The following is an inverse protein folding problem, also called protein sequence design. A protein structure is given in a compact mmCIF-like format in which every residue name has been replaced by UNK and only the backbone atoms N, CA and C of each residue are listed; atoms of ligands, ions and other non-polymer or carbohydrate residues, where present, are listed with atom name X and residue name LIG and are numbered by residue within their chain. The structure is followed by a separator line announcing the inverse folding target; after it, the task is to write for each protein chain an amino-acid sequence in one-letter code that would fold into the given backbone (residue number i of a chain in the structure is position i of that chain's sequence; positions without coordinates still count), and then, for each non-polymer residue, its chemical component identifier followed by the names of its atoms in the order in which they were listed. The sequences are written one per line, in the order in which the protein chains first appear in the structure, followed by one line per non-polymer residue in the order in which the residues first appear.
data_IF_110345005192
#
_entry.id   IF_110345005192
#
_cell.length_a   1.000
_cell.length_b   1.000
_cell.length_c   1.000
_cell.angle_alpha   90.00
_cell.angle_beta   90.00
_cell.angle_gamma   90.00
#
_symmetry.space_group_name_H-M   'P 1'
#
loop_
_entity.id
_entity.type
_entity.pdbx_description
1 polymer ?
#
# COMPACT_ATOMS: atom_id res chain seq x y z
N UNK A 1 11.82 31.96 -3.85
CA UNK A 1 11.76 30.83 -4.12
C UNK A 1 10.19 30.54 -4.32
N UNK A 2 9.68 30.27 -5.58
CA UNK A 2 8.53 29.57 -5.86
C UNK A 2 8.24 28.30 -5.27
N UNK A 3 6.67 29.09 -4.69
CA UNK A 3 6.03 27.95 -3.59
C UNK A 3 5.87 26.80 -4.10
N UNK A 4 5.82 26.49 -5.50
CA UNK A 4 5.33 25.38 -6.02
C UNK A 4 7.10 24.44 -5.83
N UNK A 5 8.03 25.22 -5.98
CA UNK A 5 9.27 24.68 -5.99
C UNK A 5 9.42 24.43 -4.76
N UNK A 6 9.22 24.81 -3.48
CA UNK A 6 9.40 24.69 -2.52
C UNK A 6 8.62 23.49 -1.26
N UNK A 7 7.46 23.64 -2.53
CA UNK A 7 6.69 22.18 -2.23
C UNK A 7 7.51 20.86 -3.07
N UNK A 8 8.10 20.96 -3.79
CA UNK A 8 8.99 19.95 -4.76
C UNK A 8 10.55 19.45 -3.72
N UNK A 9 10.33 20.31 -3.21
CA UNK A 9 11.51 20.46 -1.96
C UNK A 9 11.61 20.07 -0.33
N UNK A 10 10.46 19.77 -0.17
CA UNK A 10 10.50 19.73 1.29
C UNK A 10 10.82 18.52 1.40
N UNK A 11 11.62 18.47 2.91
CA UNK A 11 12.29 17.55 3.12
C UNK A 11 11.57 16.08 3.34
N UNK A 12 10.49 15.76 3.43
CA UNK A 12 9.54 14.42 3.21
C UNK A 12 9.87 14.22 1.95
N UNK A 13 9.00 14.95 0.88
CA UNK A 13 9.22 14.52 -0.71
C UNK A 13 10.37 14.30 -1.19
N UNK A 14 11.66 14.96 -0.80
CA UNK A 14 13.12 14.62 -0.82
C UNK A 14 13.10 13.02 -0.48
N UNK A 15 12.84 12.81 0.78
CA UNK A 15 12.93 11.42 1.27
C UNK A 15 12.20 10.53 0.42
N UNK A 16 10.95 10.99 0.07
CA UNK A 16 10.09 9.64 -1.17
C UNK A 16 11.37 9.59 -2.65
N UNK A 17 11.80 10.96 -2.92
CA UNK A 17 12.77 10.91 -4.45
C UNK A 17 13.58 9.70 -3.64
N UNK A 18 14.32 9.54 -2.28
CA UNK A 18 15.37 8.54 -2.41
C UNK A 18 14.97 7.00 -2.01
N UNK A 19 13.65 7.04 -1.64
CA UNK A 19 12.79 5.99 -1.13
C UNK A 19 12.47 5.07 -2.55
N UNK A 20 12.54 5.93 -3.92
CA UNK A 20 12.16 5.46 -4.98
C UNK A 20 13.48 5.27 -5.82
N UNK A 21 14.29 5.85 -5.86
CA UNK A 21 15.71 5.74 -5.74
C UNK A 21 16.15 4.43 -5.34
N UNK A 22 16.16 3.67 -4.20
CA UNK A 22 15.91 2.83 -3.26
C UNK A 22 15.35 1.45 -3.63
N UNK A 23 13.80 1.65 -4.00
CA UNK A 23 13.14 0.66 -5.24
C UNK A 23 13.54 0.59 -6.23
N UNK A 24 13.95 1.48 -6.82
CA UNK A 24 14.50 0.59 -8.27
C UNK A 24 15.86 0.08 -8.29
N UNK A 25 16.65 0.77 -7.50
CA UNK A 25 17.79 -0.27 -7.07
C UNK A 25 17.58 -1.27 -6.20
N UNK A 26 16.80 -1.63 -6.03
CA UNK A 26 16.52 -2.66 -5.12
C UNK A 26 15.78 -3.93 -6.32
N UNK A 27 14.70 -3.35 -6.86
CA UNK A 27 14.36 -3.87 -8.02
C UNK A 27 15.31 -4.69 -9.23
N UNK A 28 16.01 -3.83 -9.90
CA UNK A 28 17.26 -4.40 -10.59
C UNK A 28 18.46 -5.21 -9.55
N UNK A 29 18.35 -5.25 -8.70
CA UNK A 29 19.00 -6.42 -7.26
C UNK A 29 17.87 -7.56 -7.42
N UNK A 30 16.86 -7.80 -7.38
CA UNK A 30 15.75 -8.61 -6.82
C UNK A 30 16.10 -10.17 -7.16
N UNK A 31 17.24 -10.82 -8.09
CA UNK A 31 17.22 -11.78 -7.69
C UNK A 31 18.41 -12.42 -6.67
N UNK A 32 19.56 -11.07 -6.06
CA UNK A 32 20.02 -10.95 -5.09
C UNK A 32 19.37 -10.98 -3.88
N UNK A 33 18.92 -11.92 -3.16
CA UNK A 33 17.98 -11.98 -2.13
C UNK A 33 18.28 -11.29 -0.91
N UNK A 34 19.82 -11.10 -0.34
CA UNK A 34 20.19 -10.29 0.17
C UNK A 34 20.35 -9.11 0.20
N UNK A 35 20.83 -8.78 -0.95
CA UNK A 35 21.11 -7.04 -1.42
C UNK A 35 19.11 -6.71 -1.60
N UNK A 36 18.89 -7.45 -2.23
CA UNK A 36 17.10 -6.99 -2.07
C UNK A 36 16.23 -6.74 -0.93
N UNK A 37 16.86 -7.41 -0.04
CA UNK A 37 15.88 -7.21 1.36
C UNK A 37 16.49 -5.77 2.10
N UNK A 38 17.91 -5.95 2.25
CA UNK A 38 18.32 -4.69 2.63
C UNK A 38 17.78 -3.45 1.92
N UNK A 39 17.84 -3.38 0.68
CA UNK A 39 17.38 -2.06 0.15
C UNK A 39 15.96 -1.80 0.39
N UNK A 40 15.18 -3.17 -0.01
CA UNK A 40 13.65 -3.03 0.23
C UNK A 40 13.22 -2.70 1.47
N UNK A 41 13.88 -3.00 2.39
CA UNK A 41 13.65 -3.26 4.45
C UNK A 41 14.12 -1.33 4.27
N UNK A 42 15.05 -0.92 4.04
CA UNK A 42 15.10 0.64 4.04
C UNK A 42 14.90 1.49 3.68
N UNK A 43 13.93 1.14 2.13
CA UNK A 43 12.95 2.28 1.83
C UNK A 43 11.75 2.21 2.84
N UNK A 44 11.08 1.09 3.24
CA UNK A 44 10.45 0.71 4.11
C UNK A 44 10.48 1.31 5.38
N UNK A 45 11.66 1.57 5.90
CA UNK A 45 12.26 2.60 7.57
C UNK A 45 12.17 4.03 6.62
N UNK A 46 12.63 4.44 5.86
CA UNK A 46 12.37 5.90 5.41
C UNK A 46 10.89 6.09 5.02
N UNK A 47 9.90 5.31 4.68
CA UNK A 47 8.37 5.93 5.16
C UNK A 47 8.21 6.27 6.40
N UNK A 48 8.41 5.61 7.22
CA UNK A 48 7.77 5.98 8.72
C UNK A 48 8.73 7.85 8.81
N UNK A 49 9.86 7.83 8.29
CA UNK A 49 10.67 8.91 8.49
C UNK A 49 10.02 10.54 7.41
N UNK A 50 9.72 10.34 6.52
CA UNK A 50 8.66 11.13 5.64
C UNK A 50 7.82 11.44 6.60
N UNK A 51 7.21 10.80 6.81
CA UNK A 51 5.55 11.03 7.49
C UNK A 51 6.06 11.68 9.04
N UNK A 52 7.17 11.27 9.67
CA UNK A 52 7.40 11.93 10.49
C UNK A 52 8.01 13.66 10.59
N UNK A 53 8.77 13.67 9.50
CA UNK A 53 9.59 14.94 9.14
C UNK A 53 8.11 15.67 8.61
N UNK A 54 7.23 15.19 7.87
CA UNK A 54 6.31 15.93 7.28
C UNK A 54 5.25 16.73 8.32
N UNK A 55 4.93 16.25 10.01
CA UNK A 55 4.37 16.34 10.97
C UNK A 55 5.07 17.33 11.70
N UNK A 56 6.58 16.81 11.68
CA UNK A 56 7.70 17.62 12.89
C UNK A 56 7.86 19.48 12.24
N UNK A 57 7.86 19.29 10.88
CA UNK A 57 8.50 20.59 9.96
C UNK A 57 7.36 21.40 9.42
N UNK A 58 6.07 21.18 9.96
CA UNK A 58 4.88 21.02 9.27
C UNK A 58 5.01 21.34 7.56
N UNK A 59 5.26 20.21 6.73
CA UNK A 59 5.80 20.54 5.85
C UNK A 59 4.70 19.52 5.05
N UNK A 60 3.65 18.81 5.23
CA UNK A 60 2.34 18.26 5.15
C UNK A 60 1.59 18.98 3.81
N UNK A 61 1.67 18.03 2.78
CA UNK A 61 1.42 18.58 1.12
C UNK A 61 0.60 17.04 0.86
N UNK A 62 -0.35 17.79 -0.14
CA UNK A 62 -1.00 16.52 -1.06
C UNK A 62 -0.20 15.84 -1.91
N UNK A 63 0.89 16.30 -2.58
CA UNK A 63 1.93 15.91 -3.01
C UNK A 63 2.84 14.80 -2.61
N UNK A 64 2.91 15.16 -1.26
CA UNK A 64 3.76 13.90 -0.25
C UNK A 64 2.77 12.51 -0.18
N UNK A 65 1.72 12.79 0.08
CA UNK A 65 0.69 11.88 0.57
C UNK A 65 0.63 10.54 -0.74
N UNK A 66 0.22 11.67 -1.80
CA UNK A 66 -0.14 10.93 -2.93
C UNK A 66 1.09 10.30 -3.43
N UNK A 67 2.81 10.33 -2.94
CA UNK A 67 3.44 9.63 -3.71
C UNK A 67 4.04 9.15 -2.91
N UNK A 68 4.02 9.03 -1.35
CA UNK A 68 3.89 8.02 -0.20
C UNK A 68 3.51 7.05 -0.85
N UNK A 69 2.06 6.69 -0.97
CA UNK A 69 0.85 5.56 -1.58
C UNK A 69 1.39 5.01 -3.00
N UNK A 70 1.72 5.92 -4.15
CA UNK A 70 2.60 5.61 -5.38
C UNK A 70 4.22 4.65 -5.12
N UNK A 71 4.76 5.29 -4.50
CA UNK A 71 5.95 4.27 -3.83
C UNK A 71 5.70 2.93 -3.38
N UNK A 72 5.03 3.37 -2.19
CA UNK A 72 4.27 1.95 -1.56
C UNK A 72 3.39 0.92 -2.49
N UNK A 73 2.48 1.22 -3.76
CA UNK A 73 2.04 0.12 -4.86
C UNK A 73 3.07 -0.48 -5.86
N UNK A 74 4.27 1.15 -6.02
CA UNK A 74 4.89 0.01 -6.74
C UNK A 74 6.00 -1.11 -6.05
N UNK A 75 6.34 -0.47 -4.64
CA UNK A 75 7.39 -1.74 -4.18
C UNK A 75 6.54 -3.29 -4.67
N UNK A 76 5.53 -2.61 -3.77
CA UNK A 76 4.22 -4.35 -3.85
C UNK A 76 4.36 -4.79 -4.87
N UNK A 77 4.05 -4.27 -5.84
CA UNK A 77 3.68 -4.51 -7.50
C UNK A 77 5.17 -4.80 -8.22
N UNK A 78 6.10 -4.91 -7.41
CA UNK A 78 7.20 -5.52 -7.99
C UNK A 78 7.75 -6.79 -7.22
N UNK A 79 7.18 -6.47 -6.22
CA UNK A 79 6.93 -7.98 -5.16
C UNK A 79 6.30 -8.77 -5.82
N UNK A 80 5.29 -8.91 -5.94
CA UNK A 80 3.66 -9.22 -6.47
C UNK A 80 4.32 -9.88 -7.87
N UNK A 81 4.75 -9.32 -8.47
CA UNK A 81 5.09 -9.56 -9.85
C UNK A 81 6.10 -10.48 -10.31
N UNK A 82 6.87 -10.41 -9.51
CA UNK A 82 8.45 -11.62 -9.70
C UNK A 82 7.74 -12.38 -8.63
N UNK A 83 7.01 -12.63 -7.20
CA UNK A 83 6.63 -13.76 -6.93
C UNK A 83 5.84 -14.76 -7.23
N UNK A 84 4.76 -13.84 -8.19
CA UNK A 84 4.10 -14.66 -8.99
C UNK A 84 3.62 -14.09 -10.75
N UNK A 85 3.27 -14.94 -11.40
CA UNK A 85 2.81 -14.19 -12.92
C UNK A 85 1.29 -13.51 -12.58
N UNK A 86 0.68 -14.30 -11.67
CA UNK A 86 -0.66 -14.03 -11.55
C UNK A 86 -1.08 -12.83 -10.26
N UNK A 87 -0.07 -12.34 -9.65
CA UNK A 87 0.45 -11.22 -8.97
C UNK A 87 0.31 -9.82 -9.56
N UNK A 88 0.60 -9.48 -11.06
CA UNK A 88 0.08 -8.33 -11.67
C UNK A 88 -1.54 -7.93 -11.07
N UNK A 89 -2.14 -9.18 -11.74
CA UNK A 89 -3.71 -9.08 -11.00
C UNK A 89 -3.77 -8.12 -9.58
N UNK A 90 -3.19 -8.67 -8.32
CA UNK A 90 -3.06 -8.22 -7.20
C UNK A 90 -2.47 -6.83 -7.48
N UNK A 91 -1.35 -6.54 -7.82
CA UNK A 91 -1.32 -5.64 -7.57
C UNK A 91 -2.07 -4.04 -8.86
N UNK A 92 -2.64 -4.66 -10.13
CA UNK A 92 -3.48 -3.89 -10.59
C UNK A 92 -4.83 -3.59 -9.60
N UNK A 93 -5.14 -4.06 -8.78
CA UNK A 93 -6.27 -4.12 -8.09
C UNK A 93 -5.53 -3.22 -7.04
N UNK A 94 -4.82 -3.36 -6.12
CA UNK A 94 -4.02 -2.15 -5.07
C UNK A 94 -4.14 -0.92 -6.55
N UNK A 95 -3.65 -0.77 -7.52
CA UNK A 95 -3.73 0.64 -8.63
C UNK A 95 -4.81 1.21 -8.72
N UNK A 96 -6.39 0.14 -9.01
CA UNK A 96 -7.26 0.20 -9.48
C UNK A 96 -8.30 1.25 -8.08
N UNK A 97 -7.73 0.56 -6.87
CA UNK A 97 -8.52 0.81 -5.33
C UNK A 97 -7.71 2.26 -5.36
N UNK A 98 -6.68 2.27 -4.92
CA UNK A 98 -5.50 4.03 -5.09
C UNK A 98 -6.28 4.85 -5.82
N UNK A 99 -6.55 4.34 -7.18
CA UNK A 99 -7.16 5.77 -8.59
C UNK A 99 -8.59 5.49 -7.91
N UNK A 100 -9.45 5.20 -7.53
CA UNK A 100 -10.57 5.13 -6.77
C UNK A 100 -11.13 5.70 -5.57
N UNK A 101 -9.98 6.05 -4.77
CA UNK A 101 -9.65 6.76 -3.53
C UNK A 101 -9.28 8.46 -4.01
N UNK A 102 -8.04 8.32 -4.54
CA UNK A 102 -7.64 9.88 -4.86
C UNK A 102 -8.63 10.93 -5.82
N UNK A 103 -9.89 9.99 -6.35
CA UNK A 103 -10.82 11.57 -6.99
C UNK A 103 -11.15 11.90 -6.01
N UNK A 104 -11.53 11.56 -4.73
CA UNK A 104 -12.14 12.14 -3.42
C UNK A 104 -11.27 13.26 -2.66
N UNK A 105 -9.99 13.09 -2.97
CA UNK A 105 -9.10 13.60 -2.17
C UNK A 105 -8.54 13.40 -0.69
N UNK A 106 -9.25 14.55 -0.05
CA UNK A 106 -8.58 13.97 1.73
C UNK A 106 -10.57 13.74 1.92
N UNK A 107 -11.35 13.49 1.29
CA UNK A 107 -12.29 13.29 1.80
C UNK A 107 -12.92 11.52 1.17
N UNK A 108 -12.45 11.11 1.12
CA UNK A 108 -12.36 9.84 0.29
C UNK A 108 -12.98 8.84 1.82
N UNK A 109 -12.27 9.16 2.81
CA UNK A 109 -12.99 8.51 4.30
C UNK A 109 -14.13 9.39 4.76
N UNK A 110 -14.82 10.07 4.08
CA UNK A 110 -16.63 10.67 4.69
C UNK A 110 -17.26 9.44 4.11
N UNK A 111 -17.29 9.02 3.06
CA UNK A 111 -17.78 7.74 2.20
C UNK A 111 -18.01 6.37 3.05
N UNK A 112 -17.11 6.18 4.11
CA UNK A 112 -16.88 5.13 5.34
C UNK A 112 -18.13 4.98 6.23
N UNK A 113 -18.76 6.21 6.35
CA UNK A 113 -20.08 6.27 7.32
C UNK A 113 -20.89 5.43 6.82
N UNK A 114 -21.07 5.03 5.54
CA UNK A 114 -22.49 4.18 5.03
C UNK A 114 -21.49 2.32 4.61
N UNK A 115 -20.35 2.22 5.31
CA UNK A 115 -19.71 0.99 4.32
C UNK A 115 -20.39 0.02 5.24
N UNK A 116 -20.00 -1.24 4.73
CA UNK A 116 -20.15 -2.28 5.64
C UNK A 116 -19.67 -2.83 7.02
N UNK A 117 -19.80 -3.60 7.57
CA UNK A 117 -19.28 -4.06 8.67
C UNK A 117 -18.08 -4.12 9.03
N UNK A 118 -17.42 -5.26 7.95
CA UNK A 118 -16.29 -5.79 7.95
C UNK A 118 -15.05 -4.11 7.31
N UNK A 119 -15.71 -3.39 6.32
CA UNK A 119 -14.83 -2.09 5.90
C UNK A 119 -14.59 -1.17 7.25
N UNK A 120 -15.54 -1.08 8.22
CA UNK A 120 -15.70 0.19 8.88
C UNK A 120 -15.08 -0.07 9.98
N UNK A 121 -14.53 -1.57 10.40
CA UNK A 121 -13.94 -2.00 11.48
C UNK A 121 -12.13 -1.74 11.02
N UNK A 122 -12.24 -2.10 9.76
CA UNK A 122 -10.96 -2.39 8.89
C UNK A 122 -10.15 -0.98 9.27
N UNK A 123 -11.04 0.19 9.08
CA UNK A 123 -10.58 2.24 9.06
C UNK A 123 -10.62 2.49 10.70
N UNK A 124 -11.49 1.68 11.12
CA UNK A 124 -11.70 2.10 12.69
C UNK A 124 -10.29 2.58 13.30
N UNK A 125 -10.25 3.81 13.94
CA UNK A 125 -9.01 4.67 14.89
C UNK A 125 -8.00 4.55 14.01
N UNK A 126 -8.11 4.88 12.76
CA UNK A 126 -7.31 5.28 11.30
C UNK A 126 -6.53 3.54 11.37
N UNK A 127 -7.08 2.78 11.35
CA UNK A 127 -6.62 1.29 10.84
C UNK A 127 -5.69 0.53 11.99
N UNK A 128 -5.76 1.54 13.34
CA UNK A 128 -4.76 1.08 14.63
C UNK A 128 -5.91 0.08 15.60
N UNK A 129 -6.45 -0.72 14.84
CA UNK A 129 -7.27 -1.90 15.42
C UNK A 129 -6.68 -3.30 14.80
N UNK A 130 -6.63 -4.38 15.75
CA UNK A 130 -6.39 -5.61 15.50
C UNK A 130 -7.10 -6.35 14.21
N UNK A 131 -7.42 -5.58 13.50
CA UNK A 131 -8.19 -6.07 12.20
C UNK A 131 -7.54 -5.15 10.80
N UNK A 132 -7.44 -3.80 11.58
CA UNK A 132 -6.74 -2.75 10.25
C UNK A 132 -5.50 -3.49 10.43
N UNK A 133 -4.70 -3.50 11.55
CA UNK A 133 -3.51 -4.03 11.69
C UNK A 133 -3.15 -5.21 11.26
N UNK A 134 -3.76 -6.69 11.38
CA UNK A 134 -3.68 -7.50 9.97
C UNK A 134 -4.11 -7.55 8.43
N UNK A 135 -4.77 -6.25 8.20
CA UNK A 135 -5.45 -6.32 6.79
C UNK A 135 -4.56 -5.76 5.90
N UNK A 136 -3.83 -4.52 6.44
CA UNK A 136 -2.75 -3.27 6.46
C UNK A 136 -0.98 -3.98 6.81
N UNK A 137 -1.02 -3.97 7.54
CA UNK A 137 0.60 -4.71 8.20
C UNK A 137 0.81 -5.86 7.92
N UNK A 138 0.03 -7.07 7.79
CA UNK A 138 0.33 -8.63 7.39
C UNK A 138 0.10 -8.81 6.02
N UNK A 139 -1.16 -8.27 6.33
CA UNK A 139 -2.14 -8.40 4.51
C UNK A 139 -1.43 -7.72 3.31
N UNK A 140 -1.28 -5.99 3.32
CA UNK A 140 -1.05 -5.29 2.43
C UNK A 140 0.61 -5.59 2.05
N UNK A 141 1.13 -5.39 3.39
CA UNK A 141 2.41 -4.97 3.44
C UNK A 141 3.11 -5.98 3.26
N UNK A 142 2.99 -7.16 4.47
CA UNK A 142 3.60 -8.30 5.35
C UNK A 142 3.35 -9.15 3.85
N UNK A 143 2.75 -9.73 3.44
CA UNK A 143 2.37 -10.83 2.55
C UNK A 143 3.11 -10.84 1.29
N UNK A 144 3.41 -10.14 0.69
CA UNK A 144 4.39 -9.47 -0.71
C UNK A 144 5.68 -10.33 -0.31
N UNK A 145 5.87 -9.54 0.57
CA UNK A 145 7.33 -9.75 1.53
C UNK A 145 8.01 -11.36 2.05
N UNK A 146 7.17 -11.28 2.75
CA UNK A 146 6.67 -12.97 3.17
C UNK A 146 7.05 -13.73 2.13
N UNK A 147 6.21 -14.20 0.84
CA UNK A 147 6.08 -14.71 -0.22
C UNK A 147 7.49 -14.40 -0.98
N UNK A 148 7.96 -13.26 -1.02
CA UNK A 148 9.50 -13.13 -1.36
C UNK A 148 10.58 -14.09 -1.02
N UNK A 149 10.61 -14.09 0.83
CA UNK A 149 11.53 -14.67 1.74
C UNK A 149 10.97 -15.98 0.83
N UNK A 150 9.77 -16.34 1.26
CA UNK A 150 9.52 -17.91 1.06
C UNK A 150 10.11 -18.64 -0.17
N UNK A 151 9.98 -17.81 -1.36
CA UNK A 151 10.86 -18.55 -2.47
C UNK A 151 12.01 -18.78 -2.40
N UNK A 152 12.88 -17.73 -1.74
CA UNK A 152 14.52 -17.70 -1.62
C UNK A 152 14.83 -18.47 -0.56
N UNK A 153 13.87 -18.56 0.61
CA UNK A 153 14.61 -18.82 1.39
C UNK A 153 14.05 -20.50 2.15
N UNK A 154 13.15 -20.72 1.72
CA UNK A 154 12.11 -21.95 2.66
C UNK A 154 13.12 -23.52 2.62
N UNK A 155 13.78 -23.27 2.09
CA UNK A 155 14.90 -24.78 1.96
C UNK A 155 15.76 -24.20 3.45
N UNK A 156 15.92 -23.15 3.82
CA UNK A 156 16.69 -23.44 4.65
C UNK A 156 16.32 -23.24 6.62
N UNK A 157 14.83 -23.03 6.03
CA UNK A 157 14.16 -23.17 7.40
C UNK A 157 13.55 -24.42 7.91
N UNK A 158 13.85 -25.40 8.81
CA UNK A 158 13.49 -26.42 9.13
C UNK A 158 12.87 -26.79 10.52
N UNK A 159 12.11 -28.13 10.70
CA UNK A 159 11.89 -28.10 12.09
C UNK A 159 10.75 -27.09 12.89
N UNK A 160 10.35 -26.80 14.10
CA UNK A 160 9.35 -25.97 14.13
C UNK A 160 9.48 -24.42 13.83
N UNK A 161 10.94 -24.24 13.26
CA UNK A 161 10.89 -22.76 12.79
C UNK A 161 9.88 -22.94 11.52
N UNK A 162 9.89 -24.03 10.74
CA UNK A 162 9.44 -24.53 9.45
C UNK A 162 7.76 -23.83 9.65
N UNK A 163 7.26 -24.16 10.69
CA UNK A 163 5.93 -24.90 10.78
C UNK A 163 5.49 -23.24 11.37
N UNK A 164 6.22 -22.26 11.96
CA UNK A 164 5.73 -21.11 12.46
C UNK A 164 6.23 -19.99 11.21
N UNK A 165 6.81 -20.53 10.48
CA UNK A 165 6.95 -19.55 9.06
C UNK A 165 6.31 -19.50 8.15
N UNK A 166 5.56 -21.01 8.22
CA UNK A 166 4.41 -21.27 7.41
C UNK A 166 3.02 -20.69 8.18
N UNK A 167 2.64 -20.85 9.15
CA UNK A 167 1.94 -20.15 9.65
C UNK A 167 1.65 -18.37 9.89
N UNK A 168 2.94 -18.14 9.87
CA UNK A 168 3.06 -16.49 9.69
C UNK A 168 2.56 -16.15 8.30
N UNK A 169 2.95 -16.97 7.14
CA UNK A 169 2.67 -16.99 5.35
C UNK A 169 1.13 -17.21 5.61
N UNK A 170 0.63 -18.25 6.37
CA UNK A 170 -1.08 -17.81 6.50
C UNK A 170 -1.89 -17.23 7.18
N UNK A 171 -1.46 -16.75 8.11
CA UNK A 171 -1.75 -15.57 8.55
C UNK A 171 -1.61 -14.00 7.39
N UNK A 172 -0.58 -13.62 7.25
CA UNK A 172 -0.41 -12.58 6.26
C UNK A 172 -1.88 -12.89 4.74
N UNK A 173 -1.51 -14.06 4.34
CA UNK A 173 -2.35 -14.66 3.40
C UNK A 173 -3.75 -14.17 3.99
N UNK A 174 -4.28 -14.59 4.80
CA UNK A 174 -5.76 -14.24 5.40
C UNK A 174 -5.85 -12.87 5.35
N UNK A 175 -5.18 -12.12 6.22
CA UNK A 175 -5.10 -10.36 6.23
C UNK A 175 -5.27 -9.97 4.52
N UNK A 176 -4.12 -10.51 3.56
CA UNK A 176 -4.67 -10.04 2.26
C UNK A 176 -5.89 -10.30 1.81
N UNK A 177 -6.67 -11.82 1.93
CA UNK A 177 -8.04 -11.76 1.63
C UNK A 177 -9.41 -10.34 2.08
N UNK A 178 -9.12 -10.46 3.70
CA UNK A 178 -9.77 -9.16 3.80
C UNK A 178 -9.41 -7.68 3.01
N UNK A 179 -8.14 -8.07 2.74
CA UNK A 179 -7.44 -6.01 2.21
C UNK A 179 -8.45 -6.41 0.86
N UNK A 180 -8.45 -7.43 -0.04
CA UNK A 180 -9.00 -7.82 -1.51
C UNK A 180 -10.73 -7.49 -1.21
N UNK A 181 -10.76 -8.20 -0.30
CA UNK A 181 -13.03 -7.49 0.20
C UNK A 181 -12.78 -6.03 0.13
N UNK A 182 -12.14 -5.28 1.17
CA UNK A 182 -11.92 -3.62 1.29
C UNK A 182 -11.74 -3.02 0.01
N UNK A 183 -10.97 -3.74 -0.76
CA UNK A 183 -10.10 -2.91 -1.89
C UNK A 183 -11.41 -3.25 -3.62
N UNK A 184 -11.78 -4.15 -3.27
CA UNK A 184 -12.81 -3.94 -4.25
C UNK A 184 -14.65 -3.38 -3.58
N UNK A 185 -14.66 -3.38 -2.29
CA UNK A 185 -16.00 -2.63 -2.02
C UNK A 185 -15.52 -1.31 -2.53
N UNK A 186 -14.16 -0.40 -2.08
CA UNK A 186 -13.93 0.59 -2.58
C UNK A 186 -14.25 1.30 -3.80
N UNK A 187 -13.99 -0.32 -5.40
CA UNK A 187 -14.15 -0.11 -6.32
C UNK A 187 -15.30 0.09 -6.87
N UNK A 188 -16.57 -1.17 -6.35
CA UNK A 188 -17.71 -1.06 -6.43
C UNK A 188 -18.37 0.11 -6.10
N UNK A 189 -18.15 1.03 -4.83
CA UNK A 189 -18.74 2.42 -4.27
C UNK A 189 -18.27 3.23 -5.51
N UNK A 190 -17.23 3.08 -6.15
CA UNK A 190 -16.66 4.73 -7.11
C UNK A 190 -17.64 4.10 -8.44
N UNK A 191 -17.54 2.86 -8.58
CA UNK A 191 -18.79 2.51 -9.99
C UNK A 191 -20.03 3.17 -9.59
N UNK A 192 -21.11 2.72 -8.94
CA UNK A 192 -22.12 3.47 -8.10
C UNK A 192 -22.05 5.24 -8.04
N UNK A 193 -21.02 5.58 -7.63
CA UNK A 193 -21.21 7.11 -7.40
C UNK A 193 -21.06 7.56 -9.52
N UNK A 194 -20.00 7.05 -9.90
CA UNK A 194 -19.83 7.60 -11.21
C UNK A 194 -21.45 7.14 -12.15
N UNK A 195 -21.92 6.50 -12.06
CA UNK A 195 -23.38 5.87 -12.41
C UNK A 195 -24.65 7.08 -12.06
N UNK A 196 -24.12 7.35 -10.33
CA UNK A 196 -25.00 8.28 -9.76
C UNK A 196 -24.91 9.56 -10.66
N UNK A 197 -23.96 9.85 -10.45
CA UNK A 197 -23.56 11.09 -11.22
C UNK A 197 -24.42 11.12 -13.30
N UNK A 198 -23.72 10.28 -13.52
CA UNK A 198 -24.40 10.09 -15.07
C UNK A 198 -25.84 10.37 -15.00
N UNK A 199 -26.38 9.98 -14.38
CA UNK A 199 -27.74 10.03 -13.91
C UNK A 199 -28.64 11.38 -13.71
N UNK A 200 -27.53 11.89 -12.84
CA UNK A 200 -28.51 13.61 -12.41
C UNK A 200 -28.09 14.51 -13.71
N UNK A 201 -26.66 14.30 -14.18
CA UNK A 201 -26.10 14.92 -15.62
C UNK A 201 -27.46 14.93 -16.56
N UNK A 202 -28.04 13.52 -16.95
CA UNK A 202 -29.27 13.72 -17.74
C UNK A 202 -30.24 13.95 -17.23
N UNK A 203 -30.40 14.05 -16.02
CA UNK A 203 -31.60 15.15 -15.53
C UNK A 203 -31.95 16.16 -15.15
N UNK A 204 -30.82 17.02 -15.87
CA UNK A 204 -30.63 18.43 -15.94
C UNK A 204 -30.80 18.42 -17.28
N UNK A 205 -30.44 17.94 -17.80
CA UNK A 205 -30.24 18.17 -19.53
C UNK A 205 -32.28 17.97 -20.07
#
# INVERSE_FOLDING_TARGET
MNEKLAILLYIPNVIDYFRLILIVVAWLNIEKSTIFLTLYLSQAVLDFFDGYFAKKLNQVSSLGAWLDVVLDNLGRGILWTHVSKYGLIISVIEWLAFSCTQKNGSRWKETFSQAPFLVRNVFKNNFKTPLGLTTISAGLQGLPVWLYIYINFNTQVTGYIATLFHGILVYCAFGRLICLLVELWVIFKNLEFLIDDDLKEKKTQ
#
